data_IF_487757863170
#
_entry.id   IF_487757863170
#
_cell.length_a   1.000
_cell.length_b   1.000
_cell.length_c   1.000
_cell.angle_alpha   90.00
_cell.angle_beta   90.00
_cell.angle_gamma   90.00
#
_symmetry.space_group_name_H-M   'P 1'
#
loop_
_entity.id
_entity.type
_entity.pdbx_description
1 polymer ?
#
# COMPACT_ATOMS: atom_id res chain seq x y z
N UNK A 1 -0.74 18.20 -11.62
CA UNK A 1 0.18 17.32 -10.54
C UNK A 1 1.03 17.47 -11.05
N UNK A 2 1.71 17.14 -10.13
CA UNK A 2 3.51 17.08 -9.97
C UNK A 2 3.90 16.01 -10.33
N UNK A 3 4.50 15.99 -11.30
CA UNK A 3 5.24 14.58 -11.48
C UNK A 3 6.91 14.96 -10.63
N UNK A 4 7.18 13.82 -10.14
CA UNK A 4 8.44 13.89 -9.38
C UNK A 4 9.59 13.13 -9.93
N UNK A 5 10.80 14.02 -9.70
CA UNK A 5 11.68 14.06 -10.99
C UNK A 5 13.00 13.81 -10.38
N UNK A 6 14.04 13.66 -10.34
CA UNK A 6 15.21 12.97 -9.80
C UNK A 6 15.72 14.41 -8.62
N UNK A 7 14.86 15.39 -9.32
CA UNK A 7 16.57 16.65 -8.55
C UNK A 7 15.32 17.31 -7.50
N UNK A 8 13.60 16.75 -7.58
CA UNK A 8 12.51 16.69 -6.34
C UNK A 8 13.37 16.22 -5.11
N UNK A 9 13.28 16.99 -3.98
CA UNK A 9 13.33 17.08 -2.96
C UNK A 9 12.56 16.18 -1.77
N UNK A 10 13.10 15.68 -1.46
CA UNK A 10 11.83 14.34 -0.52
C UNK A 10 10.94 15.28 0.11
N UNK A 11 11.25 16.29 1.23
CA UNK A 11 10.44 16.82 2.07
C UNK A 11 9.45 17.91 1.48
N UNK A 12 9.58 18.07 -0.12
CA UNK A 12 9.06 18.56 -0.77
C UNK A 12 7.45 18.07 -0.99
N UNK A 13 8.08 16.36 -1.79
CA UNK A 13 6.55 15.64 -1.54
C UNK A 13 5.82 15.34 0.10
N UNK A 14 6.64 14.71 0.69
CA UNK A 14 5.71 14.47 1.92
C UNK A 14 4.88 15.95 2.67
N UNK A 15 5.17 17.34 2.14
CA UNK A 15 4.45 18.25 2.32
C UNK A 15 3.64 18.47 1.79
N UNK A 16 3.35 18.20 0.37
CA UNK A 16 2.16 17.82 -0.43
C UNK A 16 1.40 16.71 -0.19
N UNK A 17 2.06 15.81 0.34
CA UNK A 17 1.03 14.24 0.49
C UNK A 17 1.75 13.57 1.50
N UNK A 18 1.33 13.83 2.70
CA UNK A 18 1.81 12.89 4.16
C UNK A 18 1.88 11.75 4.10
N UNK A 19 0.71 10.96 3.08
CA UNK A 19 0.46 9.51 2.92
C UNK A 19 2.07 9.00 2.45
N UNK A 20 2.54 9.73 1.30
CA UNK A 20 3.74 9.07 0.89
C UNK A 20 4.97 8.39 1.87
N UNK A 21 5.15 8.88 3.13
CA UNK A 21 5.71 8.34 4.38
C UNK A 21 5.59 6.87 4.12
N UNK A 22 4.89 6.20 4.05
CA UNK A 22 4.49 4.74 3.98
C UNK A 22 5.42 4.10 2.68
N UNK A 23 5.41 5.06 1.59
CA UNK A 23 6.43 4.17 0.62
C UNK A 23 7.77 4.95 0.99
N UNK A 24 8.16 5.52 1.39
CA UNK A 24 9.48 6.07 1.88
C UNK A 24 10.03 4.42 2.65
N UNK A 25 9.34 4.79 3.59
CA UNK A 25 9.45 3.48 4.66
C UNK A 25 10.07 2.14 4.10
N UNK A 26 8.91 1.54 2.87
CA UNK A 26 8.89 0.58 2.37
C UNK A 26 10.66 0.29 1.80
N UNK A 27 11.44 1.97 1.46
CA UNK A 27 12.77 1.97 0.67
C UNK A 27 13.91 1.93 1.60
N UNK A 28 13.20 1.80 3.48
CA UNK A 28 13.84 2.00 4.40
C UNK A 28 14.89 3.96 4.01
N UNK A 29 13.39 4.44 4.01
CA UNK A 29 13.94 5.89 3.87
C UNK A 29 13.00 6.46 5.79
N UNK A 30 13.90 7.66 6.43
CA UNK A 30 13.15 7.80 7.07
C UNK A 30 12.94 9.53 7.54
N UNK A 31 12.07 9.72 8.23
CA UNK A 31 12.14 11.54 8.43
C UNK A 31 13.23 11.66 8.77
N UNK A 32 13.22 12.82 8.74
CA UNK A 32 14.91 13.80 8.96
C UNK A 32 15.32 13.83 7.51
N UNK A 33 14.91 14.30 6.34
CA UNK A 33 15.10 14.74 5.18
C UNK A 33 16.04 15.45 4.98
N UNK A 34 16.33 16.66 5.18
CA UNK A 34 16.94 17.70 5.17
C UNK A 34 16.88 18.17 3.68
N UNK A 35 17.83 18.22 2.94
CA UNK A 35 17.80 18.54 1.63
C UNK A 35 18.16 17.64 0.61
N UNK A 36 17.66 16.87 1.11
CA UNK A 36 17.82 15.56 -0.17
C UNK A 36 16.91 15.24 -0.76
N UNK A 37 17.49 15.48 -2.14
CA UNK A 37 16.71 15.21 -3.11
C UNK A 37 17.01 13.39 -3.91
N UNK A 38 15.12 12.96 -4.63
CA UNK A 38 15.52 11.06 -5.05
C UNK A 38 16.74 10.65 -5.89
N UNK A 39 17.48 11.74 -6.40
CA UNK A 39 18.40 11.00 -6.90
C UNK A 39 20.03 10.71 -5.53
N UNK A 40 19.77 11.81 -4.48
CA UNK A 40 20.68 11.81 -3.34
C UNK A 40 20.48 10.46 -2.29
N UNK A 41 19.22 10.08 -2.38
CA UNK A 41 18.58 9.42 -1.43
C UNK A 41 18.67 7.96 -2.02
N UNK A 42 18.70 7.90 -3.32
CA UNK A 42 18.75 6.80 -3.90
C UNK A 42 19.91 6.38 -4.23
N UNK A 43 20.95 7.21 -4.42
CA UNK A 43 22.60 6.97 -4.41
C UNK A 43 22.90 6.22 -3.13
N UNK A 44 22.78 6.95 -1.89
CA UNK A 44 22.83 6.69 -0.37
C UNK A 44 22.58 5.15 -0.15
N UNK A 45 21.09 4.93 -0.63
CA UNK A 45 20.43 3.72 -0.22
C UNK A 45 20.73 2.43 -1.36
N UNK A 46 21.49 2.91 -2.28
CA UNK A 46 21.55 1.96 -3.41
C UNK A 46 19.84 1.30 -3.85
N UNK A 47 19.36 2.01 -3.74
CA UNK A 47 17.49 2.18 -4.87
C UNK A 47 17.99 2.59 -6.40
N UNK A 48 17.19 1.58 -7.37
CA UNK A 48 17.21 1.92 -8.60
C UNK A 48 16.06 3.04 -8.53
N UNK A 49 17.04 4.65 -9.25
CA UNK A 49 16.33 5.41 -9.45
C UNK A 49 15.24 5.40 -10.08
N UNK A 50 15.06 4.94 -11.62
CA UNK A 50 13.71 4.87 -11.87
C UNK A 50 12.14 4.07 -11.27
N UNK A 51 12.90 2.71 -11.24
CA UNK A 51 12.18 2.12 -10.14
C UNK A 51 11.47 2.83 -9.08
N UNK A 52 12.17 3.72 -7.97
CA UNK A 52 11.98 4.52 -6.97
C UNK A 52 10.86 5.86 -7.75
N UNK A 53 11.22 6.29 -8.75
CA UNK A 53 10.91 7.42 -9.57
C UNK A 53 9.05 6.93 -9.57
N UNK A 54 8.60 5.26 -10.54
CA UNK A 54 7.95 5.06 -11.49
C UNK A 54 6.82 4.34 -9.70
N UNK A 55 7.58 4.27 -8.79
CA UNK A 55 6.89 3.92 -7.83
C UNK A 55 6.22 5.24 -7.16
N UNK A 56 6.85 5.84 -6.82
CA UNK A 56 6.32 7.41 -6.48
C UNK A 56 5.39 8.18 -6.90
N UNK A 57 5.62 8.19 -8.26
CA UNK A 57 4.39 8.72 -9.39
C UNK A 57 2.85 7.82 -9.20
N UNK A 58 3.23 6.59 -9.65
CA UNK A 58 2.47 5.71 -9.17
C UNK A 58 1.33 5.36 -8.11
N UNK A 59 1.88 5.81 -6.95
CA UNK A 59 1.24 6.55 -5.66
C UNK A 59 0.56 7.57 -5.50
N UNK A 60 1.63 8.50 -6.18
CA UNK A 60 0.33 10.05 -5.84
C UNK A 60 0.07 10.41 -7.06
N UNK A 61 -0.15 10.13 -8.42
CA UNK A 61 -0.82 10.21 -9.73
C UNK A 61 -1.89 9.15 -10.15
N UNK A 62 -3.13 9.12 -9.86
CA UNK A 62 -3.95 7.79 -10.38
C UNK A 62 -3.77 7.93 -11.91
N UNK A 63 -3.31 8.67 -12.33
CA UNK A 63 -3.82 8.63 -14.07
C UNK A 63 -2.01 8.15 -14.46
N UNK A 64 -0.54 8.31 -13.85
CA UNK A 64 0.31 7.89 -14.25
C UNK A 64 0.36 6.00 -14.12
N UNK A 65 0.99 5.87 -15.18
CA UNK A 65 1.30 4.27 -15.67
C UNK A 65 2.81 4.70 -16.44
N UNK A 66 3.78 3.50 -15.75
CA UNK A 66 4.86 3.30 -15.82
C UNK A 66 5.12 2.87 -17.57
N UNK A 67 4.55 3.10 -18.49
CA UNK A 67 4.85 2.13 -19.30
C UNK A 67 6.22 1.79 -20.45
N UNK A 68 6.80 2.73 -20.30
CA UNK A 68 8.25 2.29 -20.92
C UNK A 68 9.70 1.79 -20.09
N UNK A 69 8.82 2.69 -18.42
CA UNK A 69 9.92 1.61 -17.59
C UNK A 69 9.95 0.67 -17.08
N UNK A 70 8.45 -0.21 -16.86
CA UNK A 70 8.29 -1.57 -16.49
C UNK A 70 9.24 -2.62 -17.12
N UNK A 71 9.62 -2.55 -18.22
CA UNK A 71 10.80 -3.38 -18.64
C UNK A 71 11.89 -3.64 -18.10
N UNK A 72 12.41 -2.63 -17.57
CA UNK A 72 13.75 -2.89 -16.95
C UNK A 72 13.78 -2.83 -15.41
N UNK A 73 12.30 -3.19 -14.72
CA UNK A 73 12.72 -3.39 -13.41
C UNK A 73 13.09 -5.13 -13.02
N UNK A 74 13.47 -4.91 -12.13
CA UNK A 74 14.11 -6.58 -11.65
C UNK A 74 12.73 -7.11 -10.87
N UNK A 75 12.93 -8.65 -10.88
CA UNK A 75 11.70 -9.12 -10.06
C UNK A 75 12.15 -8.71 -8.85
N UNK A 76 13.42 -8.86 -8.49
CA UNK A 76 13.73 -8.62 -7.29
C UNK A 76 13.47 -7.84 -6.62
N UNK A 77 13.71 -6.29 -7.23
CA UNK A 77 13.43 -4.96 -7.04
C UNK A 77 11.74 -4.99 -6.43
N UNK A 78 10.52 -5.32 -7.03
CA UNK A 78 9.80 -5.12 -7.03
C UNK A 78 8.94 -6.32 -6.09
N UNK A 79 9.60 -7.34 -5.86
CA UNK A 79 9.16 -8.14 -4.89
C UNK A 79 9.76 -7.84 -3.35
N UNK A 80 11.03 -7.28 -3.98
CA UNK A 80 11.46 -6.30 -2.18
C UNK A 80 10.67 -5.28 -1.66
N UNK A 81 10.32 -4.65 -2.80
CA UNK A 81 9.30 -3.31 -1.82
C UNK A 81 7.81 -3.86 -1.65
N UNK A 82 7.35 -5.11 -2.73
CA UNK A 82 5.84 -5.92 -2.01
C UNK A 82 6.21 -6.08 -0.90
N UNK A 83 7.39 -7.02 -0.94
CA UNK A 83 7.50 -7.74 1.19
C UNK A 83 7.84 -6.71 1.79
N UNK A 84 8.57 -5.32 1.77
CA UNK A 84 8.56 -4.24 2.98
C UNK A 84 7.12 -3.57 2.83
N UNK A 85 5.95 -3.91 1.39
CA UNK A 85 4.81 -3.28 2.32
C UNK A 85 3.93 -4.35 3.11
N UNK A 86 4.17 -5.78 2.78
CA UNK A 86 3.46 -6.86 3.59
C UNK A 86 3.82 -6.91 5.30
N UNK A 87 5.09 -6.25 5.09
CA UNK A 87 5.52 -6.43 6.39
C UNK A 87 5.25 -4.87 7.15
N UNK A 88 5.03 -4.30 6.26
CA UNK A 88 4.47 -2.32 7.11
C UNK A 88 2.89 -2.90 7.05
N UNK A 89 2.08 -3.91 6.58
CA UNK A 89 0.86 -4.19 6.76
C UNK A 89 0.79 -4.78 8.13
N UNK A 90 1.57 -6.07 8.16
CA UNK A 90 1.31 -6.67 9.59
C UNK A 90 1.56 -6.06 10.82
N UNK A 91 3.12 -5.28 10.89
CA UNK A 91 3.89 -4.77 11.84
C UNK A 91 3.19 -3.33 12.39
N UNK A 92 2.47 -2.49 11.43
CA UNK A 92 2.08 -1.32 11.73
C UNK A 92 1.04 -0.57 11.44
N UNK A 93 0.30 -0.96 10.28
CA UNK A 93 -0.95 -0.57 10.01
C UNK A 93 -2.12 -0.99 10.16
N UNK A 94 -2.55 -2.60 10.26
CA UNK A 94 -3.06 -3.00 11.19
C UNK A 94 -3.60 -3.04 12.40
N UNK A 95 -2.18 -2.99 13.57
CA UNK A 95 -2.12 -3.24 14.88
C UNK A 95 -2.63 -1.23 15.26
N UNK A 96 -2.29 -0.41 14.18
CA UNK A 96 -2.10 0.83 14.79
C UNK A 96 -3.87 1.26 14.22
N UNK A 97 -4.29 0.73 13.41
CA UNK A 97 -6.28 0.57 13.50
C UNK A 97 -7.14 -0.08 14.68
N UNK A 98 -6.11 -1.42 15.28
CA UNK A 98 -6.51 -2.01 16.03
C UNK A 98 -6.44 -1.69 17.44
N UNK A 99 -5.32 -0.51 17.34
CA UNK A 99 -4.96 -0.07 18.69
C UNK A 99 -6.15 1.54 19.17
N UNK A 100 -7.00 1.98 17.77
CA UNK A 100 -7.66 3.22 17.52
C UNK A 100 -8.83 2.56 17.63
N UNK A 101 -9.42 1.54 17.15
CA UNK A 101 -10.31 1.08 17.36
C UNK A 101 -10.87 0.29 18.89
N UNK A 102 -10.03 -0.55 19.51
CA UNK A 102 -9.76 -0.98 21.14
C UNK A 102 -9.81 0.21 21.73
N UNK A 103 -9.30 1.34 21.82
CA UNK A 103 -9.46 2.62 22.70
C UNK A 103 -11.14 3.15 21.85
N UNK A 104 -11.56 3.33 21.20
CA UNK A 104 -12.92 3.57 20.51
C UNK A 104 -14.06 2.64 21.61
N UNK A 105 -13.86 1.50 21.45
CA UNK A 105 -14.71 0.68 21.61
C UNK A 105 -14.89 0.39 23.68
N UNK A 106 -13.62 0.50 24.15
CA UNK A 106 -13.37 0.20 25.55
C UNK A 106 -13.73 2.00 26.36
N UNK A 107 -13.90 2.86 25.71
CA UNK A 107 -14.53 4.37 26.08
C UNK A 107 -15.97 4.73 25.61
N UNK A 108 -16.47 3.43 24.65
CA UNK A 108 -18.06 3.29 24.80
C UNK A 108 -18.83 2.68 25.56
N UNK A 109 -19.54 3.55 26.32
CA UNK A 109 -20.54 2.70 27.43
C UNK A 109 -21.67 2.45 26.72
N UNK A 110 -21.89 2.75 25.66
CA UNK A 110 -23.53 2.31 24.84
C UNK A 110 -23.64 0.87 24.36
N UNK A 111 -24.55 0.53 24.93
CA UNK A 111 -25.17 -0.52 24.09
C UNK A 111 -25.93 -0.98 23.60
N UNK A 112 -26.25 0.28 22.99
CA UNK A 112 -27.26 0.46 21.54
C UNK A 112 -26.03 0.78 20.21
N UNK A 113 -24.65 1.03 20.53
CA UNK A 113 -23.45 1.11 19.99
C UNK A 113 -23.56 0.22 18.65
N UNK A 114 -23.26 0.55 17.73
CA UNK A 114 -22.93 -0.95 16.23
C UNK A 114 -21.20 -0.58 16.02
N UNK A 115 -20.79 -0.52 17.05
CA UNK A 115 -18.88 -0.23 16.74
C UNK A 115 -18.42 -1.86 17.30
N UNK A 116 -19.77 -2.75 17.84
CA UNK A 116 -18.65 -4.18 17.91
C UNK A 116 -18.73 -4.71 16.75
N UNK A 117 -19.90 -4.25 16.06
CA UNK A 117 -20.24 -5.15 14.34
C UNK A 117 -19.01 -4.60 13.60
N UNK A 118 -18.69 -3.32 13.49
CA UNK A 118 -17.32 -2.59 12.74
C UNK A 118 -16.64 -3.13 13.04
N UNK A 119 -16.26 -3.35 14.60
CA UNK A 119 -14.66 -3.96 14.42
C UNK A 119 -15.18 -5.98 13.87
N UNK A 120 -15.68 -6.29 14.50
CA UNK A 120 -15.96 -7.61 13.73
C UNK A 120 -15.72 -7.65 12.29
N UNK A 121 -16.01 -6.43 11.24
CA UNK A 121 -16.06 -6.50 9.77
C UNK A 121 -14.52 -5.76 9.60
N UNK A 122 -13.96 -4.98 10.63
CA UNK A 122 -12.79 -4.82 10.50
C UNK A 122 -11.73 -6.39 10.53
N UNK A 123 -12.07 -7.06 11.18
CA UNK A 123 -11.24 -8.76 11.60
C UNK A 123 -11.36 -9.61 10.47
N UNK A 124 -12.92 -9.26 9.69
CA UNK A 124 -12.47 -9.93 7.96
C UNK A 124 -11.77 -9.08 7.17
N UNK A 125 -11.64 -8.31 7.43
CA UNK A 125 -10.79 -7.28 6.53
C UNK A 125 -9.20 -7.62 6.88
N UNK A 126 -9.16 -7.54 8.16
CA UNK A 126 -7.48 -7.96 8.64
C UNK A 126 -7.19 -9.61 7.94
N UNK A 127 -8.26 -10.33 8.34
CA UNK A 127 -8.02 -12.01 8.07
C UNK A 127 -7.40 -12.14 6.47
N UNK A 128 -8.05 -11.47 5.55
CA UNK A 128 -8.03 -11.68 3.77
C UNK A 128 -7.32 -11.00 3.72
N UNK A 129 -6.38 -9.99 4.27
CA UNK A 129 -5.28 -9.22 4.19
C UNK A 129 -3.72 -10.51 4.28
N UNK A 130 -4.31 -10.91 5.30
CA UNK A 130 -2.73 -11.73 6.00
C UNK A 130 -2.70 -12.88 5.60
N UNK A 131 -3.92 -13.49 4.58
CA UNK A 131 -3.85 -14.54 3.81
C UNK A 131 -3.75 -14.06 2.78
N UNK A 132 -3.72 -13.12 2.21
CA UNK A 132 -3.09 -12.23 1.14
C UNK A 132 -1.57 -12.22 1.28
N UNK A 133 -0.96 -12.06 2.30
CA UNK A 133 0.39 -11.60 2.82
C UNK A 133 0.81 -12.88 2.89
N UNK A 134 0.66 -13.99 3.37
CA UNK A 134 0.98 -15.29 3.39
C UNK A 134 1.06 -15.71 2.11
N UNK A 135 0.06 -16.22 1.08
CA UNK A 135 0.39 -16.67 -0.17
C UNK A 135 1.38 -15.55 -0.59
N UNK A 136 1.31 -14.49 -0.89
CA UNK A 136 2.41 -13.71 -1.79
C UNK A 136 4.15 -13.97 -1.41
N UNK A 137 4.37 -14.37 0.23
CA UNK A 137 5.31 -14.72 1.11
C UNK A 137 5.50 -16.46 0.22
N UNK A 138 4.64 -17.16 0.39
CA UNK A 138 5.46 -18.72 -0.03
C UNK A 138 5.21 -18.90 -0.55
N UNK A 139 4.07 -18.35 -1.79
CA UNK A 139 3.63 -19.13 -3.14
C UNK A 139 4.24 -18.00 -4.09
N UNK A 140 3.61 -16.66 -4.12
CA UNK A 140 3.69 -15.81 -5.61
C UNK A 140 5.01 -15.37 -5.84
N UNK A 141 5.70 -14.82 -4.85
CA UNK A 141 7.05 -14.18 -4.87
C UNK A 141 7.99 -15.28 -4.92
N UNK A 142 7.96 -16.61 -4.48
CA UNK A 142 9.24 -17.35 -4.47
C UNK A 142 9.09 -18.07 -5.83
N UNK A 143 7.82 -17.80 -6.85
CA UNK A 143 7.72 -18.57 -7.86
C UNK A 143 8.29 -17.43 -8.91
N UNK A 144 7.92 -15.92 -8.87
CA UNK A 144 8.44 -15.28 -9.50
C UNK A 144 9.85 -15.29 -9.62
N UNK A 145 10.47 -15.31 -8.51
CA UNK A 145 11.84 -14.69 -8.81
C UNK A 145 12.18 -16.09 -9.30
N UNK A 146 11.93 -17.39 -8.76
CA UNK A 146 12.52 -18.85 -9.29
C UNK A 146 12.63 -18.71 -11.08
N UNK A 147 11.14 -17.90 -11.53
CA UNK A 147 10.88 -17.97 -12.85
C UNK A 147 11.82 -16.92 -13.70
N UNK A 148 11.88 -15.77 -13.08
CA UNK A 148 12.98 -14.58 -13.95
C UNK A 148 14.09 -15.03 -13.74
N UNK A 149 14.54 -16.37 -12.98
CA UNK A 149 15.86 -16.58 -13.28
C UNK A 149 16.25 -17.62 -14.13
N UNK A 150 15.55 -18.24 -14.44
CA UNK A 150 15.25 -18.79 -16.03
C UNK A 150 15.14 -18.21 -17.30
N UNK A 151 13.99 -17.26 -17.49
CA UNK A 151 13.79 -16.51 -18.82
C UNK A 151 14.22 -15.08 -18.23
N UNK A 152 15.50 -14.31 -18.64
CA UNK A 152 16.22 -13.07 -18.53
C UNK A 152 15.16 -12.14 -19.35
N UNK A 153 14.57 -12.70 -20.41
CA UNK A 153 13.49 -11.96 -21.89
C UNK A 153 12.53 -12.00 -21.44
N UNK A 154 11.68 -11.41 -20.50
CA UNK A 154 10.86 -10.88 -20.20
C UNK A 154 10.18 -10.07 -21.54
N UNK A 155 9.04 -10.38 -22.06
CA UNK A 155 8.36 -9.39 -22.95
C UNK A 155 7.33 -9.15 -22.29
N UNK A 156 6.99 -7.70 -21.53
CA UNK A 156 5.88 -7.71 -20.98
C UNK A 156 4.78 -7.31 -22.08
N UNK A 157 3.53 -7.59 -21.75
CA UNK A 157 2.80 -7.02 -22.49
C UNK A 157 1.44 -6.97 -21.71
N UNK A 158 1.38 -5.74 -21.61
CA UNK A 158 0.15 -5.05 -20.54
C UNK A 158 -0.67 -5.23 -21.11
N UNK A 159 -1.86 -5.77 -20.00
CA UNK A 159 -3.29 -5.85 -20.60
C UNK A 159 -4.20 -5.28 -19.56
N UNK A 160 -4.90 -4.29 -19.41
CA UNK A 160 -5.89 -3.90 -18.16
C UNK A 160 -6.34 -4.74 -17.89
N UNK A 161 -6.09 -5.14 -16.63
CA UNK A 161 -6.80 -6.42 -15.71
C UNK A 161 -7.99 -5.55 -15.32
N UNK A 162 -9.10 -6.35 -14.88
CA UNK A 162 -9.78 -5.57 -13.80
C UNK A 162 -9.12 -5.37 -12.12
N UNK A 163 -9.24 -4.04 -12.07
CA UNK A 163 -8.63 -3.59 -10.78
C UNK A 163 -9.40 -3.20 -9.56
N UNK A 164 -10.84 -4.36 -9.70
CA UNK A 164 -11.06 -4.72 -8.45
C UNK A 164 -10.98 -5.80 -7.58
N UNK A 165 -10.65 -5.35 -6.20
CA UNK A 165 -9.76 -5.95 -4.68
C UNK A 165 -11.53 -5.68 -4.05
N UNK A 166 -11.20 -6.95 -3.03
CA UNK A 166 -12.32 -7.34 -2.37
C UNK A 166 -11.85 -7.04 -1.17
N UNK A 167 -10.71 -6.68 -0.62
CA UNK A 167 -10.28 -5.79 0.44
C UNK A 167 -10.40 -4.30 0.47
N UNK A 168 -10.12 -4.10 -0.54
CA UNK A 168 -10.54 -2.47 -1.29
C UNK A 168 -11.54 -2.42 -1.10
N UNK A 169 -12.89 -2.96 -1.18
CA UNK A 169 -14.38 -2.65 -1.24
C UNK A 169 -14.76 -3.00 0.44
N UNK A 170 -14.00 -3.79 1.04
CA UNK A 170 -14.99 -3.61 2.30
C UNK A 170 -14.14 -2.77 3.32
N UNK A 171 -13.23 -2.37 2.94
CA UNK A 171 -12.09 -1.00 3.45
C UNK A 171 -13.74 0.44 3.57
N UNK A 172 -14.24 0.13 2.01
CA UNK A 172 -15.14 1.42 1.50
C UNK A 172 -16.48 0.59 2.31
N UNK A 173 -16.61 -0.14 2.95
CA UNK A 173 -17.74 -0.64 3.43
C UNK A 173 -17.54 -0.11 5.11
N UNK A 174 -16.43 -0.57 5.62
CA UNK A 174 -16.11 -0.20 6.82
C UNK A 174 -16.67 1.39 7.19
N UNK A 175 -15.77 2.13 5.99
CA UNK A 175 -15.66 3.69 5.98
C UNK A 175 -17.16 3.98 5.82
N UNK A 176 -17.70 3.69 5.12
CA UNK A 176 -19.43 3.93 4.52
C UNK A 176 -20.16 3.79 5.81
N UNK A 177 -20.34 2.36 6.94
CA UNK A 177 -20.50 2.11 7.71
C UNK A 177 -20.13 3.06 9.01
N UNK A 178 -19.13 3.95 9.26
CA UNK A 178 -18.78 4.77 10.34
C UNK A 178 -19.57 6.06 9.79
N UNK A 179 -19.21 6.72 8.41
CA UNK A 179 -20.24 7.83 8.33
C UNK A 179 -21.26 8.14 7.90
N UNK A 180 -21.99 6.53 7.78
CA UNK A 180 -23.51 6.67 7.06
C UNK A 180 -24.35 5.75 8.41
N UNK A 181 -23.44 4.82 9.32
CA UNK A 181 -24.42 3.60 9.33
C UNK A 181 -24.29 4.08 11.21
N UNK A 182 -22.95 4.60 11.78
CA UNK A 182 -22.73 4.45 13.29
C UNK A 182 -24.09 5.14 14.29
N UNK A 183 -24.36 4.28 15.31
CA UNK A 183 -25.18 4.69 16.18
C UNK A 183 -24.49 4.61 17.48
N UNK A 184 -25.79 5.47 18.25
CA UNK A 184 -25.50 5.27 19.40
C UNK A 184 -24.82 6.24 19.94
N UNK A 185 -23.92 6.11 21.21
CA UNK A 185 -22.82 7.16 22.46
C UNK A 185 -21.65 6.93 21.90
N UNK A 186 -20.32 7.26 21.31
CA UNK A 186 -19.06 7.42 21.21
C UNK A 186 -18.09 8.23 21.86
N UNK A 187 -16.96 8.38 21.30
CA UNK A 187 -16.13 9.23 21.65
C UNK A 187 -16.06 9.76 19.94
N UNK A 188 -15.79 11.08 20.18
CA UNK A 188 -15.94 11.23 18.96
C UNK A 188 -14.43 11.43 18.40
N UNK A 189 -13.08 12.04 19.42
CA UNK A 189 -12.10 12.17 18.52
C UNK A 189 -11.67 10.66 19.01
N UNK A 190 -11.77 9.75 19.37
CA UNK A 190 -11.40 7.99 18.94
C UNK A 190 -12.00 7.69 17.85
N UNK A 191 -13.13 8.17 17.48
CA UNK A 191 -14.22 7.63 16.12
C UNK A 191 -13.43 8.06 14.95
N UNK A 192 -13.26 9.34 14.82
CA UNK A 192 -12.29 10.24 14.28
C UNK A 192 -11.09 9.66 14.24
N UNK A 193 -10.20 9.34 15.03
CA UNK A 193 -8.74 8.52 14.78
C UNK A 193 -9.12 7.52 14.23
N UNK A 194 -10.07 6.59 14.28
CA UNK A 194 -9.95 5.24 13.43
C UNK A 194 -10.35 5.53 12.17
N UNK A 195 -11.26 6.41 11.78
CA UNK A 195 -11.58 7.01 10.35
C UNK A 195 -10.12 6.95 9.45
N UNK A 196 -9.70 8.24 10.24
CA UNK A 196 -8.34 8.69 9.54
C UNK A 196 -7.81 7.61 9.10
N UNK A 197 -7.39 6.13 9.97
CA UNK A 197 -6.81 5.88 9.69
C UNK A 197 -6.69 4.64 9.04
N UNK A 198 -7.98 4.27 8.70
CA UNK A 198 -9.17 3.33 7.74
C UNK A 198 -8.72 4.33 6.24
N UNK A 199 -9.12 5.51 6.07
CA UNK A 199 -9.31 6.37 5.48
C UNK A 199 -7.75 6.48 4.11
N UNK A 200 -6.61 6.56 5.14
CA UNK A 200 -5.14 6.14 5.28
C UNK A 200 -5.04 4.92 4.16
N UNK A 201 -5.75 4.21 5.26
CA UNK A 201 -5.11 2.38 4.75
C UNK A 201 -5.57 1.92 3.35
N UNK A 202 -6.96 2.74 3.17
CA UNK A 202 -7.54 2.81 1.95
C UNK A 202 -6.58 3.12 1.05
N UNK A 203 -6.48 4.45 1.10
CA UNK A 203 -5.57 5.09 0.43
C UNK A 203 -4.11 4.07 -0.42
N UNK A 204 -3.40 3.92 0.61
CA UNK A 204 -2.21 3.17 0.83
C UNK A 204 -2.39 1.94 0.10
N UNK A 205 -3.14 1.02 0.36
CA UNK A 205 -3.64 -0.26 0.26
C UNK A 205 -4.44 -0.03 -1.48
N UNK A 206 -4.71 0.58 -2.20
CA UNK A 206 -5.44 1.31 -3.84
C UNK A 206 -4.14 1.66 -4.40
N UNK A 207 -3.52 2.10 -3.88
CA UNK A 207 -2.05 2.28 -4.37
C UNK A 207 -0.85 1.17 -4.21
N UNK A 208 -0.80 0.31 -3.22
CA UNK A 208 -0.66 -0.87 -3.30
C UNK A 208 -1.22 -2.13 -4.63
N UNK A 209 -2.26 -2.02 -4.28
CA UNK A 209 -2.93 -2.96 -5.45
C UNK A 209 -2.92 -2.09 -6.96
N UNK A 210 -2.75 -0.87 -7.31
CA UNK A 210 -2.66 -0.57 -8.77
C UNK A 210 -1.08 -0.93 -9.22
N UNK A 211 -0.37 -0.70 -8.00
CA UNK A 211 1.52 -1.19 -8.40
C UNK A 211 1.37 -2.95 -8.62
N UNK A 212 0.84 -3.88 -7.78
CA UNK A 212 0.30 -5.01 -8.16
C UNK A 212 -0.30 -5.55 -9.47
N UNK A 213 -1.24 -4.30 -10.22
CA UNK A 213 -2.00 -4.77 -10.94
C UNK A 213 -1.41 -4.65 -12.18
N UNK A 214 -0.34 -3.29 -12.08
CA UNK A 214 0.55 -2.48 -13.43
C UNK A 214 1.55 -3.14 -13.54
N UNK A 215 2.26 -3.12 -12.58
CA UNK A 215 3.47 -3.79 -12.15
C UNK A 215 3.54 -5.34 -12.38
N UNK A 216 3.61 -5.82 -11.30
CA UNK A 216 3.47 -6.79 -10.81
C UNK A 216 2.87 -8.29 -11.68
N UNK A 217 1.32 -8.04 -11.89
CA UNK A 217 0.82 -9.12 -12.79
C UNK A 217 1.20 -9.41 -14.24
N UNK A 218 1.46 -8.05 -14.83
CA UNK A 218 1.74 -8.52 -16.27
C UNK A 218 3.47 -8.96 -16.07
N UNK A 219 4.31 -9.03 -15.22
CA UNK A 219 5.22 -9.44 -14.75
C UNK A 219 5.10 -11.23 -14.87
N UNK A 220 4.20 -11.21 -13.90
CA UNK A 220 3.64 -13.02 -13.72
C UNK A 220 3.09 -13.47 -14.73
N UNK A 221 2.62 -12.94 -15.78
CA UNK A 221 1.79 -12.99 -16.78
C UNK A 221 2.91 -13.63 -17.89
N UNK A 222 3.68 -12.64 -17.72
CA UNK A 222 5.46 -13.04 -18.88
C UNK A 222 5.90 -14.12 -18.51
N UNK A 223 5.63 -14.36 -18.00
CA UNK A 223 6.51 -15.49 -16.92
C UNK A 223 6.06 -16.44 -17.59
N UNK A 224 4.74 -16.88 -17.66
CA UNK A 224 3.77 -17.92 -16.89
C UNK A 224 3.66 -18.46 -16.04
N UNK A 225 3.02 -17.51 -15.32
CA UNK A 225 2.83 -17.86 -13.50
C UNK A 225 1.31 -17.56 -13.75
N UNK A 226 0.71 -18.59 -13.45
CA UNK A 226 -0.33 -18.72 -12.91
C UNK A 226 -1.01 -17.98 -11.74
#
# INVERSE_FOLDING_TARGET
MIEIKKDTKLHEIVLLDPTIITVFYRFGIVLGLSDSTVESICEEKKIDIDFFLAILNTYLSPSYFPENKIRNFSASDIVNYLSQTNVFYEKFQIPNIERHFGLLLKKTESANSNLALMMKFFVEVKSELLQRIYDDRENWFPQLLAQYSKNHDVVLNYKKVDESDSIEDKIDDLINMFVIHLKGDYDHNLCQAVLISLVNFKKDITQNNRIRNRILKPFSQALHIE
#
